data_IF_548854985211
#
_entry.id   IF_548854985211
#
_cell.length_a   1.000
_cell.length_b   1.000
_cell.length_c   1.000
_cell.angle_alpha   90.00
_cell.angle_beta   90.00
_cell.angle_gamma   90.00
#
_symmetry.space_group_name_H-M   'P 1'
#
loop_
_entity.id
_entity.type
_entity.pdbx_description
1 polymer ?
#
# COMPACT_ATOMS: atom_id res chain seq x y z
N UNK A 1 -10.66 11.46 -40.79
CA UNK A 1 -9.22 11.30 -40.90
C UNK A 1 -8.14 12.08 -40.16
N UNK A 2 -8.06 12.01 -38.73
CA UNK A 2 -7.42 12.67 -37.53
C UNK A 2 -5.84 12.71 -37.48
N UNK A 3 -5.04 13.21 -38.41
CA UNK A 3 -3.37 13.49 -37.57
C UNK A 3 -3.32 13.23 -36.16
N UNK A 4 -3.51 12.40 -35.79
CA UNK A 4 -2.60 12.32 -34.55
C UNK A 4 -1.00 12.57 -34.51
N UNK A 5 -0.78 13.30 -34.14
CA UNK A 5 1.08 14.24 -34.27
C UNK A 5 1.56 13.46 -33.21
N UNK A 6 2.65 12.58 -33.19
CA UNK A 6 3.55 11.86 -32.86
C UNK A 6 4.37 12.55 -32.15
N UNK A 7 4.23 13.34 -30.81
CA UNK A 7 5.05 14.40 -29.94
C UNK A 7 6.11 12.94 -29.86
N UNK A 8 7.12 13.56 -29.80
CA UNK A 8 8.80 13.12 -29.36
C UNK A 8 8.70 12.50 -27.43
N UNK A 9 9.12 11.45 -27.32
CA UNK A 9 8.78 11.01 -25.54
C UNK A 9 9.57 12.01 -25.01
N UNK A 10 10.67 12.80 -25.19
CA UNK A 10 11.13 14.14 -24.48
C UNK A 10 10.77 15.42 -24.19
N UNK A 11 9.30 15.65 -24.82
CA UNK A 11 8.86 16.64 -24.90
C UNK A 11 7.77 17.00 -23.65
N UNK A 12 7.16 15.10 -23.51
CA UNK A 12 6.59 14.81 -22.30
C UNK A 12 7.06 15.26 -21.36
N UNK A 13 8.09 14.68 -21.20
CA UNK A 13 8.79 14.83 -19.77
C UNK A 13 8.81 15.82 -19.30
N UNK A 14 9.48 16.96 -20.03
CA UNK A 14 10.06 18.57 -19.43
C UNK A 14 8.43 19.35 -19.34
N UNK A 15 7.62 18.81 -20.27
CA UNK A 15 6.07 19.74 -20.24
C UNK A 15 5.65 19.12 -18.77
N UNK A 16 5.66 17.73 -18.43
CA UNK A 16 5.30 17.35 -16.88
C UNK A 16 6.20 17.74 -15.70
N UNK A 17 7.23 18.38 -15.42
CA UNK A 17 8.26 18.87 -15.32
C UNK A 17 7.97 20.38 -15.20
N UNK A 18 7.36 21.02 -16.25
CA UNK A 18 6.88 22.32 -16.22
C UNK A 18 5.65 22.59 -15.11
N UNK A 19 4.55 21.75 -15.99
CA UNK A 19 3.44 21.83 -14.99
C UNK A 19 3.41 21.17 -13.86
N UNK A 20 3.79 20.65 -13.28
CA UNK A 20 4.60 20.33 -11.93
C UNK A 20 4.84 21.49 -11.16
N UNK A 21 5.94 22.08 -11.67
CA UNK A 21 6.51 23.53 -10.91
C UNK A 21 5.32 24.39 -11.23
N UNK A 22 4.38 24.88 -12.42
CA UNK A 22 3.43 25.60 -12.07
C UNK A 22 2.43 25.18 -10.94
N UNK A 23 2.07 23.83 -10.99
CA UNK A 23 1.11 23.25 -10.13
C UNK A 23 1.66 24.09 -8.53
N UNK A 24 2.70 23.82 -7.99
CA UNK A 24 3.61 24.38 -6.84
C UNK A 24 2.85 25.94 -7.24
N UNK A 25 3.22 26.42 -8.44
CA UNK A 25 2.57 28.13 -8.23
C UNK A 25 0.95 28.50 -7.88
N UNK A 26 0.48 27.23 -8.49
CA UNK A 26 -1.34 27.30 -8.15
C UNK A 26 -1.21 27.60 -6.91
N UNK A 27 -1.16 27.18 -5.80
CA UNK A 27 -1.62 26.67 -4.49
C UNK A 27 -0.53 28.12 -3.65
N UNK A 28 -0.65 29.22 -4.03
CA UNK A 28 0.28 30.34 -3.45
C UNK A 28 -0.29 30.55 -2.14
N UNK A 29 -0.85 30.18 -1.13
CA UNK A 29 -1.57 30.20 -0.13
C UNK A 29 -1.76 28.75 0.53
N UNK A 30 -0.64 27.65 -0.19
CA UNK A 30 -0.01 27.23 0.83
C UNK A 30 1.35 26.63 0.81
N UNK A 31 2.14 26.67 2.12
CA UNK A 31 3.71 26.49 2.43
C UNK A 31 3.88 24.77 2.73
N UNK A 32 5.17 23.99 2.21
CA UNK A 32 5.47 22.85 3.64
C UNK A 32 5.85 23.45 4.83
N UNK A 33 5.71 22.57 5.70
CA UNK A 33 5.96 23.30 7.17
C UNK A 33 6.39 21.50 7.31
N UNK A 34 7.17 21.61 8.37
CA UNK A 34 7.63 20.22 9.35
C UNK A 34 7.48 20.53 10.46
N UNK A 35 6.19 19.36 11.46
CA UNK A 35 6.65 19.67 12.63
C UNK A 35 7.59 18.12 13.46
N UNK A 36 8.57 18.72 14.19
CA UNK A 36 9.69 17.59 14.39
C UNK A 36 9.36 16.64 16.05
N UNK A 37 9.58 15.56 15.99
CA UNK A 37 9.13 14.47 17.00
C UNK A 37 10.32 15.15 18.16
N UNK A 38 10.46 13.57 18.96
CA UNK A 38 11.35 13.86 20.10
C UNK A 38 12.54 13.74 20.04
N UNK A 39 13.45 13.26 18.29
CA UNK A 39 14.49 13.39 17.82
C UNK A 39 14.57 13.90 16.66
N UNK A 40 16.06 14.25 16.33
CA UNK A 40 15.74 15.69 15.16
C UNK A 40 15.59 14.93 13.87
N UNK A 41 15.57 14.03 13.72
CA UNK A 41 15.18 12.98 12.59
C UNK A 41 14.45 12.81 12.69
N UNK A 42 13.22 12.82 13.30
CA UNK A 42 11.64 12.51 13.51
C UNK A 42 10.92 14.02 12.75
N UNK A 43 11.06 14.08 11.37
CA UNK A 43 10.22 15.40 10.84
C UNK A 43 9.42 15.01 9.67
N UNK A 44 8.11 15.39 10.45
CA UNK A 44 7.04 15.10 10.05
C UNK A 44 6.45 16.13 9.06
N UNK A 45 5.91 16.03 7.08
CA UNK A 45 6.06 16.67 6.63
C UNK A 45 4.81 17.60 6.79
N UNK A 46 4.13 18.60 6.61
CA UNK A 46 3.00 18.92 6.62
C UNK A 46 2.46 20.48 5.43
N UNK A 47 1.53 20.55 4.69
CA UNK A 47 0.99 21.54 4.34
C UNK A 47 0.26 22.85 5.13
N UNK A 48 0.58 24.10 5.57
CA UNK A 48 0.23 25.31 5.98
C UNK A 48 -0.62 25.96 4.71
N UNK A 49 -2.31 25.66 5.40
CA UNK A 49 -2.81 26.64 3.99
C UNK A 49 -3.60 27.48 4.49
N UNK A 50 -3.64 28.90 4.07
CA UNK A 50 -3.77 30.06 4.53
C UNK A 50 -5.50 30.51 4.16
N UNK A 51 -6.08 30.49 5.01
CA UNK A 51 -7.75 30.98 4.49
C UNK A 51 -7.86 32.42 4.33
N UNK A 52 -8.63 32.67 3.51
CA UNK A 52 -9.08 33.84 3.59
C UNK A 52 -9.96 34.50 4.51
N UNK A 53 -9.98 35.68 4.87
CA UNK A 53 -11.06 36.30 6.55
C UNK A 53 -12.12 36.47 5.84
N UNK A 54 -13.04 35.82 6.92
CA UNK A 54 -14.54 35.84 6.45
C UNK A 54 -14.81 37.34 6.32
N UNK A 55 -15.60 37.43 5.38
CA UNK A 55 -15.72 39.18 4.40
C UNK A 55 -16.70 39.72 5.77
N UNK A 56 -16.34 41.08 6.01
CA UNK A 56 -17.26 41.95 7.04
C UNK A 56 -18.54 41.65 7.24
N UNK A 57 -19.43 41.52 5.83
CA UNK A 57 -20.89 41.17 5.97
C UNK A 57 -21.27 40.31 6.58
N UNK A 58 -20.35 39.43 6.72
CA UNK A 58 -20.70 37.96 6.70
C UNK A 58 -19.98 37.83 8.53
N UNK A 59 -19.61 38.57 8.76
CA UNK A 59 -19.12 38.58 10.80
C UNK A 59 -17.38 39.01 10.80
N UNK A 60 -16.77 39.01 9.64
CA UNK A 60 -15.38 39.48 10.19
C UNK A 60 -14.31 39.11 10.47
N UNK A 61 -14.78 37.40 10.65
CA UNK A 61 -13.73 36.69 11.46
C UNK A 61 -12.44 36.15 10.84
N UNK A 62 -11.01 36.38 11.54
CA UNK A 62 -9.71 35.56 11.38
C UNK A 62 -10.24 34.10 11.19
N UNK A 63 -9.52 33.56 10.06
CA UNK A 63 -9.68 32.11 9.85
C UNK A 63 -8.18 31.57 9.65
N UNK A 64 -7.71 30.96 11.18
CA UNK A 64 -6.45 30.08 10.76
C UNK A 64 -5.95 29.48 10.13
N UNK A 65 -4.69 29.19 9.72
CA UNK A 65 -4.48 28.24 8.61
C UNK A 65 -4.89 26.98 9.07
N UNK A 66 -4.91 26.08 7.79
CA UNK A 66 -5.31 24.41 7.96
C UNK A 66 -3.84 24.21 7.55
N UNK A 67 -3.95 22.96 8.39
CA UNK A 67 -2.83 21.96 8.59
C UNK A 67 -3.28 20.55 7.90
N UNK A 68 -2.50 20.27 6.86
CA UNK A 68 -2.88 19.21 5.94
C UNK A 68 -1.40 18.46 5.75
N UNK A 69 -1.41 17.06 6.32
CA UNK A 69 -0.75 15.67 6.25
C UNK A 69 -0.11 15.83 4.55
N UNK A 70 1.37 16.42 4.23
CA UNK A 70 1.58 16.30 2.78
C UNK A 70 2.28 15.20 2.40
N UNK A 71 1.36 14.28 1.76
CA UNK A 71 1.94 12.83 1.25
C UNK A 71 2.86 13.16 0.11
N UNK A 72 3.35 13.92 -0.58
CA UNK A 72 3.94 14.16 -1.52
C UNK A 72 5.36 14.22 -1.07
N UNK A 73 6.01 14.02 0.09
CA UNK A 73 7.22 14.01 0.73
C UNK A 73 8.08 15.25 0.02
N UNK A 74 8.96 14.70 -0.70
CA UNK A 74 10.45 15.94 -0.83
C UNK A 74 9.64 16.34 -1.90
N UNK A 75 9.19 16.23 -2.72
CA UNK A 75 8.32 16.26 -4.27
C UNK A 75 8.06 17.53 -4.24
N UNK A 76 7.40 18.31 -3.11
CA UNK A 76 6.89 19.92 -3.21
C UNK A 76 7.76 20.33 -2.30
N UNK A 77 9.13 20.10 -1.78
CA UNK A 77 9.80 21.06 -0.78
C UNK A 77 10.97 21.72 -1.99
N UNK A 78 10.66 23.31 -1.66
CA UNK A 78 11.50 23.73 -2.44
C UNK A 78 13.32 24.07 -2.14
N UNK A 79 13.81 23.21 -1.10
CA UNK A 79 14.48 23.21 -0.88
C UNK A 79 15.55 21.90 -1.15
N UNK A 80 14.52 20.86 -1.76
CA UNK A 80 15.57 20.00 -1.61
C UNK A 80 15.34 19.66 -3.09
N UNK A 81 16.49 19.44 -4.45
CA UNK A 81 16.94 18.62 -5.66
C UNK A 81 16.61 17.92 -5.70
N UNK A 82 15.44 17.01 -6.74
CA UNK A 82 15.24 15.46 -6.66
C UNK A 82 15.92 14.84 -8.00
N UNK A 83 16.90 13.88 -8.15
CA UNK A 83 17.18 13.12 -8.84
C UNK A 83 16.67 11.91 -9.31
N UNK A 84 15.27 11.24 -9.99
CA UNK A 84 14.94 10.33 -9.91
C UNK A 84 15.76 9.40 -10.35
N UNK A 85 17.28 9.52 -10.82
CA UNK A 85 18.04 8.44 -11.18
C UNK A 85 18.59 7.58 -10.05
N UNK A 86 18.87 8.84 -8.96
CA UNK A 86 19.43 8.85 -7.60
C UNK A 86 18.55 8.08 -6.44
N UNK A 87 17.10 8.25 -6.70
CA UNK A 87 16.21 7.96 -5.77
C UNK A 87 15.87 9.27 -4.75
N UNK A 88 15.07 8.40 -4.03
CA UNK A 88 14.58 9.77 -2.79
C UNK A 88 15.40 9.70 -2.02
N UNK A 89 15.83 10.59 -1.25
CA UNK A 89 16.66 10.48 0.38
C UNK A 89 15.88 9.63 1.27
N UNK A 90 16.60 8.73 1.77
CA UNK A 90 15.99 8.00 3.04
C UNK A 90 15.42 8.26 4.44
N UNK A 91 14.30 7.98 4.83
CA UNK A 91 13.87 8.85 5.97
C UNK A 91 14.17 8.17 6.64
N UNK A 92 14.25 6.19 6.85
CA UNK A 92 14.13 5.86 8.03
C UNK A 92 15.20 4.62 8.23
N UNK A 93 16.46 5.01 7.16
CA UNK A 93 17.52 4.00 7.06
C UNK A 93 18.43 4.13 8.56
N UNK A 94 18.57 5.53 9.12
CA UNK A 94 18.73 5.34 10.73
C UNK A 94 18.59 4.86 11.43
N UNK A 95 17.06 4.56 11.46
CA UNK A 95 16.09 4.05 12.32
C UNK A 95 16.22 2.34 12.22
N UNK A 96 16.42 1.87 11.19
CA UNK A 96 16.22 0.86 10.73
C UNK A 96 17.36 -0.17 11.25
N UNK A 97 18.90 0.53 11.13
CA UNK A 97 20.28 0.35 12.21
C UNK A 97 20.16 0.44 12.92
N UNK A 98 19.79 1.40 13.80
CA UNK A 98 19.90 1.71 15.55
C UNK A 98 19.46 -0.07 15.87
N UNK A 99 18.12 -0.94 15.47
CA UNK A 99 17.99 -1.17 15.86
C UNK A 99 18.57 -2.78 16.06
N UNK A 100 19.42 -2.70 15.32
CA UNK A 100 20.67 -3.66 15.17
C UNK A 100 20.66 -4.99 14.76
N UNK A 101 18.99 -5.28 14.39
CA UNK A 101 18.19 -6.69 14.26
C UNK A 101 18.20 -7.00 12.92
N UNK A 102 18.55 -6.73 11.90
CA UNK A 102 19.02 -7.01 10.22
C UNK A 102 20.21 -7.14 10.03
N UNK A 103 20.30 -7.98 8.80
CA UNK A 103 21.91 -8.07 8.09
C UNK A 103 21.67 -7.52 7.19
N UNK A 104 22.67 -7.25 6.59
CA UNK A 104 22.88 -6.23 4.93
C UNK A 104 23.27 -8.04 4.12
N UNK A 105 22.31 -8.10 3.20
CA UNK A 105 23.28 -9.40 2.12
C UNK A 105 24.35 -8.76 1.08
N UNK A 106 24.56 -9.62 0.63
CA UNK A 106 25.84 -9.08 -0.09
C UNK A 106 25.19 -9.16 -1.65
N UNK A 107 24.32 -9.96 -1.81
CA UNK A 107 23.69 -9.45 -3.49
C UNK A 107 22.10 -10.36 -2.90
N UNK A 108 20.94 -9.91 -3.81
CA UNK A 108 19.69 -10.65 -3.85
C UNK A 108 19.59 -12.22 -3.97
N UNK A 109 18.97 -13.18 -2.97
CA UNK A 109 18.96 -14.34 -2.71
C UNK A 109 17.93 -14.65 -3.53
N UNK A 110 16.64 -13.98 -4.40
CA UNK A 110 16.02 -14.47 -5.57
C UNK A 110 17.04 -15.16 -6.59
N UNK A 111 16.56 -15.99 -7.52
CA UNK A 111 17.28 -16.14 -8.32
C UNK A 111 16.70 -15.86 -9.32
N UNK A 112 15.22 -15.42 -9.77
CA UNK A 112 14.93 -14.80 -10.56
C UNK A 112 15.48 -13.01 -10.75
N UNK A 113 15.56 -12.31 -9.39
CA UNK A 113 16.25 -11.21 -9.24
C UNK A 113 17.93 -11.28 -9.46
N UNK A 114 18.28 -12.29 -9.30
CA UNK A 114 19.95 -12.73 -9.70
C UNK A 114 20.00 -12.54 -10.99
N UNK A 115 19.24 -12.85 -11.79
CA UNK A 115 19.33 -13.44 -12.96
C UNK A 115 18.76 -12.53 -13.90
N UNK A 116 17.99 -11.37 -13.55
CA UNK A 116 17.77 -9.74 -13.66
C UNK A 116 18.83 -9.31 -13.89
N UNK A 117 19.79 -9.04 -13.11
CA UNK A 117 20.94 -8.23 -12.99
C UNK A 117 21.79 -8.86 -13.67
N UNK A 118 21.90 -9.95 -14.15
CA UNK A 118 23.00 -10.30 -15.31
C UNK A 118 22.47 -10.08 -16.55
N UNK A 119 21.26 -9.64 -16.85
CA UNK A 119 20.14 -9.59 -18.41
C UNK A 119 21.04 -8.25 -18.68
N UNK A 120 21.96 -8.48 -19.85
CA UNK A 120 22.61 -6.76 -20.55
C UNK A 120 20.89 -6.47 -21.28
N UNK A 121 20.10 -7.13 -21.71
CA UNK A 121 19.05 -6.20 -22.15
C UNK A 121 17.95 -5.62 -21.75
N UNK A 122 18.06 -5.88 -20.27
CA UNK A 122 17.69 -4.69 -19.21
C UNK A 122 18.41 -3.61 -18.51
N UNK A 123 20.05 -3.77 -18.96
CA UNK A 123 20.89 -3.28 -18.63
C UNK A 123 20.28 -1.60 -18.17
N UNK A 124 20.22 -0.69 -19.32
CA UNK A 124 19.21 0.20 -19.76
C UNK A 124 18.19 1.11 -19.35
N UNK A 125 17.50 -0.13 -18.76
CA UNK A 125 16.18 0.12 -17.95
C UNK A 125 15.97 0.00 -16.50
N UNK A 126 17.60 -0.30 -16.12
CA UNK A 126 17.82 -0.63 -14.63
C UNK A 126 17.89 0.78 -13.63
N UNK A 127 17.28 0.59 -12.43
CA UNK A 127 18.07 1.22 -11.99
C UNK A 127 18.98 1.67 -11.09
N UNK A 128 20.15 2.21 -11.48
CA UNK A 128 21.64 2.16 -11.23
C UNK A 128 22.15 2.20 -10.03
N UNK A 129 21.33 2.74 -9.18
CA UNK A 129 21.75 3.16 -7.62
C UNK A 129 21.12 1.73 -6.97
N UNK A 130 21.23 0.31 -7.12
CA UNK A 130 20.80 -0.50 -6.40
C UNK A 130 20.78 -0.83 -5.07
N UNK A 131 20.31 -0.35 -3.88
CA UNK A 131 21.12 -1.13 -2.84
C UNK A 131 21.12 -2.22 -2.93
N UNK A 132 22.12 -3.19 -1.85
CA UNK A 132 22.16 -4.75 -1.12
C UNK A 132 21.42 -4.76 0.02
N UNK A 133 19.98 -5.64 -0.24
CA UNK A 133 19.19 -5.63 0.90
C UNK A 133 19.33 -6.03 2.31
N UNK A 134 18.62 -5.45 2.87
CA UNK A 134 18.33 -6.24 4.34
C UNK A 134 18.02 -7.26 4.57
N UNK A 135 17.51 -8.23 5.59
CA UNK A 135 16.96 -9.30 6.20
C UNK A 135 17.60 -9.38 7.90
N UNK A 136 16.09 -9.78 8.17
CA UNK A 136 16.11 -9.62 9.87
C UNK A 136 16.97 -10.70 9.89
N UNK A 137 18.18 -10.88 11.48
CA UNK A 137 19.06 -11.61 11.24
C UNK A 137 18.02 -12.95 11.86
N UNK A 138 19.53 -13.82 11.81
CA UNK A 138 18.30 -15.15 12.20
C UNK A 138 17.62 -15.13 13.32
N UNK A 139 16.60 -15.81 13.47
CA UNK A 139 16.22 -16.21 15.25
C UNK A 139 15.55 -14.59 14.80
N UNK A 140 15.57 -13.44 14.50
CA UNK A 140 14.77 -11.71 14.59
C UNK A 140 13.51 -11.92 13.94
N UNK A 141 12.68 -11.06 14.35
CA UNK A 141 11.30 -10.80 13.88
C UNK A 141 11.44 -9.33 13.57
N UNK A 142 10.95 -8.82 12.34
CA UNK A 142 11.71 -7.11 12.39
C UNK A 142 10.07 -5.92 12.09
N UNK A 143 8.99 -7.06 12.37
CA UNK A 143 7.73 -6.19 11.96
C UNK A 143 7.03 -5.39 12.96
N UNK A 144 6.53 -4.20 12.94
CA UNK A 144 6.40 -3.43 13.43
C UNK A 144 5.15 -3.83 14.86
N UNK A 145 4.42 -4.88 14.09
CA UNK A 145 3.71 -5.79 14.84
C UNK A 145 4.83 -6.28 16.40
N UNK A 146 5.60 -6.94 15.53
CA UNK A 146 6.41 -7.82 16.96
C UNK A 146 6.69 -6.63 17.82
N UNK A 147 7.46 -5.12 17.97
CA UNK A 147 8.14 -4.38 18.83
C UNK A 147 6.98 -4.06 19.19
N UNK A 148 5.83 -3.82 18.54
CA UNK A 148 4.49 -3.36 19.27
C UNK A 148 4.22 -4.21 20.40
N UNK A 149 4.10 -5.81 19.97
CA UNK A 149 4.11 -6.43 20.86
C UNK A 149 4.65 -6.99 22.30
N UNK A 150 5.95 -6.62 22.28
CA UNK A 150 7.06 -6.61 23.23
C UNK A 150 6.85 -4.99 23.70
N UNK A 151 5.61 -4.18 23.65
CA UNK A 151 6.04 -2.94 24.38
C UNK A 151 6.78 -1.86 23.57
N UNK A 152 7.68 -1.93 22.52
CA UNK A 152 8.44 -1.20 21.97
C UNK A 152 7.75 0.06 20.91
N UNK A 153 8.06 1.22 21.13
CA UNK A 153 7.35 2.54 20.49
C UNK A 153 8.68 2.15 19.55
N UNK A 154 8.18 2.33 18.09
CA UNK A 154 9.60 2.53 17.31
C UNK A 154 8.99 3.92 16.60
N UNK A 155 10.50 4.83 16.08
CA UNK A 155 10.72 6.39 15.08
C UNK A 155 9.00 6.10 14.57
N UNK A 156 8.98 5.14 13.63
CA UNK A 156 7.57 4.64 12.79
C UNK A 156 6.64 5.07 13.84
N UNK A 157 6.52 4.92 14.77
CA UNK A 157 5.02 5.03 15.32
C UNK A 157 4.89 6.47 16.07
N UNK A 158 6.02 7.14 16.36
CA UNK A 158 5.94 8.79 16.75
C UNK A 158 5.87 9.86 15.78
N UNK A 159 6.66 8.49 14.60
CA UNK A 159 5.98 9.65 13.26
C UNK A 159 4.56 10.26 12.99
N UNK A 160 3.86 8.39 12.89
CA UNK A 160 2.59 8.17 12.71
C UNK A 160 1.46 9.01 13.76
N UNK A 161 2.03 9.50 14.98
CA UNK A 161 1.71 10.30 16.25
C UNK A 161 1.46 11.35 15.52
N UNK A 162 2.33 12.36 15.42
CA UNK A 162 2.41 12.87 14.81
C UNK A 162 1.65 13.52 13.82
N UNK A 163 1.87 12.70 12.72
CA UNK A 163 0.92 12.93 11.66
C UNK A 163 -0.70 12.65 11.51
N UNK A 164 -1.10 11.65 12.65
CA UNK A 164 -2.67 11.75 12.87
C UNK A 164 -3.05 12.90 13.86
N UNK A 165 -2.14 13.24 14.87
CA UNK A 165 -2.84 14.24 15.73
C UNK A 165 -2.93 15.59 15.31
N UNK A 166 -1.91 15.80 13.94
CA UNK A 166 -2.55 17.30 13.88
C UNK A 166 -3.43 17.24 12.78
N UNK A 167 -3.77 16.17 12.06
CA UNK A 167 -5.18 16.27 11.29
C UNK A 167 -6.69 16.25 12.56
N UNK A 168 -5.95 15.63 13.40
CA UNK A 168 -7.25 15.35 14.78
C UNK A 168 -7.85 16.93 15.31
N UNK A 169 -6.96 17.94 15.49
CA UNK A 169 -6.82 18.98 15.63
C UNK A 169 -7.98 19.62 14.94
N UNK A 170 -8.00 19.50 13.71
CA UNK A 170 -8.57 20.27 12.75
C UNK A 170 -10.03 19.71 12.74
N UNK A 171 -9.92 18.30 12.61
CA UNK A 171 -11.75 17.81 13.01
C UNK A 171 -12.40 18.17 14.40
N UNK A 172 -11.80 18.27 15.48
CA UNK A 172 -12.27 18.39 16.61
C UNK A 172 -13.16 19.83 16.84
N UNK A 173 -12.72 21.15 15.47
CA UNK A 173 -12.69 22.42 15.95
C UNK A 173 -14.05 22.22 14.82
N UNK A 174 -14.28 21.58 13.93
CA UNK A 174 -15.11 21.48 12.80
C UNK A 174 -16.15 20.63 13.24
N UNK A 175 -16.31 19.81 14.11
CA UNK A 175 -17.46 19.12 14.92
C UNK A 175 -18.67 19.54 15.11
N UNK A 176 -19.79 20.41 13.95
CA UNK A 176 -21.14 21.13 14.33
C UNK A 176 -21.77 19.64 14.09
N UNK A 177 -21.54 18.68 13.53
CA UNK A 177 -22.72 17.71 14.04
C UNK A 177 -21.73 16.25 14.54
N UNK A 178 -22.71 16.13 15.31
CA UNK A 178 -21.95 14.27 15.90
C UNK A 178 -22.47 13.13 15.13
N UNK A 179 -22.20 12.58 14.07
CA UNK A 179 -22.70 11.60 13.56
C UNK A 179 -22.14 10.57 14.46
N UNK A 180 -22.67 9.51 14.05
CA UNK A 180 -22.73 7.62 14.18
C UNK A 180 -20.87 7.37 13.85
N UNK A 181 -20.08 7.08 15.00
CA UNK A 181 -18.75 6.56 14.88
C UNK A 181 -18.83 5.33 14.36
N UNK A 182 -19.74 4.51 14.27
CA UNK A 182 -19.96 3.04 13.46
C UNK A 182 -18.75 2.24 14.82
N UNK A 183 -18.47 2.51 15.69
CA UNK A 183 -17.63 2.20 16.44
C UNK A 183 -16.14 2.57 16.60
N UNK A 184 -15.53 3.04 15.45
CA UNK A 184 -14.39 3.87 15.38
C UNK A 184 -14.35 4.73 17.03
N UNK A 185 -13.32 4.84 17.60
CA UNK A 185 -12.68 5.83 18.86
C UNK A 185 -11.26 6.23 18.59
N UNK A 186 -11.80 7.74 17.81
CA UNK A 186 -10.25 8.05 17.65
C UNK A 186 -10.14 9.14 18.90
N UNK A 187 -9.35 9.07 19.32
CA UNK A 187 -8.96 9.85 20.48
C UNK A 187 -8.50 11.38 19.88
N UNK A 188 -8.82 12.31 20.86
CA UNK A 188 -8.73 13.93 20.20
C UNK A 188 -6.55 13.95 19.94
N UNK A 189 -6.09 13.12 20.94
CA UNK A 189 -4.83 13.32 20.37
C UNK A 189 -4.26 11.98 20.05
N UNK A 190 -3.62 11.51 19.45
CA UNK A 190 -2.91 10.15 18.96
C UNK A 190 -1.60 9.95 19.44
N UNK A 191 -1.24 9.45 20.49
CA UNK A 191 0.02 9.00 20.90
C UNK A 191 0.62 8.14 20.08
N UNK A 192 1.78 8.02 20.64
CA UNK A 192 3.16 6.86 20.25
C UNK A 192 2.59 5.59 20.80
N UNK A 193 2.16 5.71 21.94
CA UNK A 193 1.62 5.04 22.74
C UNK A 193 0.02 4.10 22.37
N UNK A 194 -0.49 4.80 22.04
CA UNK A 194 -1.87 4.43 21.25
C UNK A 194 -1.48 3.88 20.12
N UNK A 195 -0.41 4.31 19.07
CA UNK A 195 -0.23 3.65 17.67
C UNK A 195 -0.18 1.87 18.06
N UNK A 196 1.34 1.96 18.99
CA UNK A 196 1.50 1.08 19.56
C UNK A 196 0.14 -0.03 19.76
N UNK A 197 -0.17 0.27 20.62
CA UNK A 197 -1.55 -0.29 21.23
C UNK A 197 -2.65 -1.43 20.01
N UNK A 198 -2.54 -0.41 19.25
CA UNK A 198 -3.43 -0.36 18.25
C UNK A 198 -2.54 -1.49 17.25
N UNK A 199 -1.76 -1.30 16.60
CA UNK A 199 -0.55 -2.50 16.18
C UNK A 199 -0.66 -3.72 16.94
N UNK A 200 0.06 -3.42 18.13
CA UNK A 200 0.06 -4.74 18.59
C UNK A 200 -1.37 -5.77 19.10
N UNK A 201 -2.66 -4.98 18.83
CA UNK A 201 -3.59 -5.25 18.79
C UNK A 201 -4.55 -5.84 17.49
N UNK A 202 -3.15 -5.92 16.36
CA UNK A 202 -3.91 -6.44 14.94
C UNK A 202 -5.21 -5.62 14.60
N UNK A 203 -5.57 -3.85 15.40
CA UNK A 203 -6.65 -3.62 14.50
C UNK A 203 -5.56 -2.39 13.79
N UNK A 204 -4.63 -2.13 13.46
CA UNK A 204 -3.83 -0.78 12.92
C UNK A 204 -2.73 -2.13 11.89
N UNK A 205 -2.76 -1.38 11.15
CA UNK A 205 -1.31 -1.44 10.28
C UNK A 205 -0.59 -0.89 10.01
N UNK A 206 1.39 -0.79 10.21
CA UNK A 206 2.31 0.28 9.51
C UNK A 206 3.17 -0.39 8.38
N UNK A 207 2.16 -0.41 7.08
CA UNK A 207 3.49 -0.60 5.98
C UNK A 207 4.71 -0.40 5.81
N UNK A 208 5.88 -0.64 6.09
CA UNK A 208 6.95 -0.25 6.02
C UNK A 208 8.13 -1.01 5.97
N UNK A 209 8.35 -1.77 4.47
CA UNK A 209 9.52 -2.32 4.33
C UNK A 209 10.45 -1.81 5.13
N UNK A 210 11.67 -3.05 5.77
CA UNK A 210 12.89 -2.59 5.73
C UNK A 210 14.31 -1.89 4.62
N UNK A 211 13.92 -2.56 3.50
CA UNK A 211 14.45 -2.04 2.50
C UNK A 211 13.44 -1.20 1.37
N UNK A 212 12.52 -0.41 1.98
CA UNK A 212 11.92 0.70 1.29
C UNK A 212 12.44 1.92 2.77
N UNK A 213 13.51 2.53 2.98
CA UNK A 213 13.79 3.29 3.93
C UNK A 213 13.27 4.62 3.13
N UNK A 214 13.16 5.03 2.13
CA UNK A 214 12.72 6.23 1.35
C UNK A 214 11.43 6.57 1.73
N UNK A 215 10.33 5.75 2.33
CA UNK A 215 9.02 5.72 2.05
C UNK A 215 8.43 6.67 4.07
N UNK A 216 7.82 7.71 3.70
CA UNK A 216 7.55 8.07 5.42
C UNK A 216 6.26 7.20 5.99
N UNK A 217 6.70 6.74 7.36
CA UNK A 217 5.67 6.43 7.90
C UNK A 217 3.82 6.78 8.11
N UNK A 218 2.98 5.93 7.22
CA UNK A 218 1.51 5.98 7.59
C UNK A 218 0.88 4.40 7.85
N UNK A 219 -0.38 4.83 9.14
CA UNK A 219 -1.25 3.45 9.60
C UNK A 219 -2.36 2.96 9.10
N UNK A 220 -2.91 2.60 8.71
CA UNK A 220 -4.44 2.23 7.76
C UNK A 220 -4.55 1.78 9.55
N UNK A 221 -6.31 1.74 9.79
CA UNK A 221 -6.76 1.49 10.92
C UNK A 221 -8.29 1.96 10.65
N UNK A 222 -9.01 1.38 11.69
CA UNK A 222 -10.12 2.30 12.15
C UNK A 222 -10.18 3.23 12.64
N UNK A 223 -9.38 3.09 14.05
CA UNK A 223 -9.34 4.45 14.53
C UNK A 223 -8.62 5.40 14.17
N UNK A 224 -8.17 5.73 12.79
CA UNK A 224 -7.25 6.43 12.17
C UNK A 224 -8.04 7.12 10.82
N UNK A 225 -7.56 8.32 10.08
CA UNK A 225 -8.14 8.85 9.48
C UNK A 225 -8.33 8.10 8.44
N UNK A 226 -9.03 7.59 7.23
CA UNK A 226 -8.88 6.94 6.33
C UNK A 226 -7.71 7.32 4.78
N UNK A 227 -7.12 6.65 4.57
CA UNK A 227 -6.28 6.51 3.70
C UNK A 227 -6.62 6.02 2.12
N UNK A 228 -6.05 6.70 1.60
CA UNK A 228 -6.20 6.65 0.14
C UNK A 228 -4.73 6.09 -0.91
N UNK A 229 -5.71 4.75 -1.03
CA UNK A 229 -4.40 4.16 -2.19
C UNK A 229 -4.59 4.61 -3.56
N UNK A 230 -3.73 4.72 -4.42
CA UNK A 230 -3.97 5.31 -6.02
C UNK A 230 -3.11 4.08 -6.57
N UNK A 231 -3.66 3.38 -7.93
CA UNK A 231 -3.30 2.18 -8.54
C UNK A 231 -2.60 2.61 -9.65
N UNK A 232 -1.99 1.95 -9.60
CA UNK A 232 -0.82 2.31 -11.44
C UNK A 232 -0.33 1.44 -11.86
N UNK A 233 0.07 1.17 -12.31
CA UNK A 233 1.03 -0.34 -13.63
C UNK A 233 0.98 0.22 -14.75
N UNK A 234 2.05 -0.64 -15.37
CA UNK A 234 2.20 -0.79 -17.03
C UNK A 234 1.35 -2.24 -17.40
N UNK A 235 1.05 -2.20 -18.89
CA UNK A 235 0.59 -3.09 -19.21
C UNK A 235 0.74 -3.61 -20.32
N UNK A 236 0.33 -5.20 -21.26
CA UNK A 236 1.11 -5.05 -22.63
C UNK A 236 0.92 -4.54 -23.73
N UNK A 237 -0.20 -3.27 -23.36
CA UNK A 237 -0.96 -2.21 -24.28
C UNK A 237 0.40 -0.62 -24.01
N UNK A 238 1.30 -0.61 -23.27
CA UNK A 238 1.99 0.44 -22.91
C UNK A 238 2.01 0.74 -21.65
N UNK A 239 2.50 2.08 -21.71
CA UNK A 239 3.41 2.85 -20.35
C UNK A 239 4.44 2.33 -19.98
N UNK A 240 5.56 3.49 -20.19
CA UNK A 240 6.92 3.09 -19.58
C UNK A 240 7.28 3.27 -18.53
N UNK A 241 8.62 3.39 -17.29
CA UNK A 241 9.37 3.49 -16.33
C UNK A 241 8.79 4.70 -16.15
N UNK A 242 9.52 5.60 -16.62
CA UNK A 242 9.50 6.91 -16.32
C UNK A 242 8.10 7.40 -16.55
N UNK A 243 6.29 6.89 -17.45
CA UNK A 243 5.38 7.25 -17.46
C UNK A 243 4.92 6.71 -16.08
N UNK A 244 5.31 5.50 -15.41
CA UNK A 244 4.56 4.80 -14.04
C UNK A 244 5.27 6.05 -13.04
N UNK A 245 6.30 6.26 -13.11
CA UNK A 245 7.15 7.02 -12.06
C UNK A 245 6.59 8.66 -11.82
N UNK A 246 6.21 9.06 -12.91
CA UNK A 246 5.31 10.02 -13.30
C UNK A 246 3.78 9.98 -13.13
N UNK A 247 2.88 8.84 -12.84
CA UNK A 247 1.50 8.58 -12.17
C UNK A 247 1.50 8.65 -10.74
N UNK A 248 3.01 7.81 -10.55
CA UNK A 248 2.61 8.07 -9.12
C UNK A 248 2.92 9.61 -8.27
N UNK A 249 4.28 9.96 -8.87
CA UNK A 249 4.42 11.02 -8.29
C UNK A 249 2.97 12.13 -8.40
N UNK A 250 2.41 12.00 -9.27
CA UNK A 250 1.19 13.05 -9.58
C UNK A 250 0.53 12.43 -8.32
N UNK A 251 -0.17 11.49 -7.98
CA UNK A 251 -0.88 10.41 -7.80
C UNK A 251 -0.62 11.40 -5.85
N UNK A 252 0.80 10.73 -5.20
CA UNK A 252 0.85 11.54 -4.04
C UNK A 252 0.97 12.91 -3.81
N UNK A 253 1.58 13.58 -4.85
CA UNK A 253 0.94 14.96 -4.61
C UNK A 253 -0.49 15.73 -4.56
N UNK A 254 -1.32 14.86 -5.18
CA UNK A 254 -3.00 14.93 -4.87
C UNK A 254 -3.07 14.18 -3.60
N UNK A 255 -2.40 13.81 -2.75
CA UNK A 255 -2.91 13.22 -1.25
C UNK A 255 -3.42 11.08 -1.47
N UNK A 256 -2.31 10.93 -2.65
CA UNK A 256 -2.53 9.09 -2.28
C UNK A 256 -1.81 9.12 -1.24
N UNK A 257 -1.82 8.28 0.17
CA UNK A 257 -1.18 7.81 1.03
C UNK A 257 -0.53 6.81 0.89
N UNK A 258 -0.59 5.64 -0.19
CA UNK A 258 -0.16 4.37 -0.49
C UNK A 258 -0.49 4.63 -2.15
N UNK A 259 0.69 3.46 -2.79
CA UNK A 259 0.64 3.08 -4.02
C UNK A 259 0.27 2.26 -4.48
N UNK A 260 -0.84 1.27 -5.34
CA UNK A 260 -0.56 -0.37 -5.56
C UNK A 260 0.31 -0.28 -7.12
N UNK A 261 1.07 -0.69 -7.60
CA UNK A 261 2.16 -1.54 -8.45
C UNK A 261 1.16 -2.72 -9.36
N UNK A 262 0.14 -2.01 -10.26
CA UNK A 262 -0.69 -4.08 -10.27
C UNK A 262 0.06 -3.97 -12.04
N UNK A 263 1.15 -4.13 -12.09
CA UNK A 263 2.24 -3.78 -13.52
C UNK A 263 1.41 -5.80 -14.00
N UNK A 264 1.42 -5.45 -15.12
CA UNK A 264 0.94 -7.11 -15.77
C UNK A 264 1.80 -7.29 -17.48
N UNK A 265 2.82 -6.24 -17.51
CA UNK A 265 3.41 -6.30 -18.97
C UNK A 265 4.95 -6.19 -18.51
N UNK A 266 5.52 -5.62 -19.72
CA UNK A 266 6.82 -6.13 -19.36
C UNK A 266 7.93 -5.57 -18.29
N UNK A 267 9.00 -6.04 -17.86
CA UNK A 267 10.00 -5.55 -17.05
C UNK A 267 9.30 -4.88 -15.77
N UNK A 268 8.61 -5.99 -15.39
CA UNK A 268 7.57 -5.70 -14.07
C UNK A 268 8.76 -5.12 -12.37
N UNK A 269 10.05 -6.15 -12.89
CA UNK A 269 10.96 -5.86 -11.84
C UNK A 269 11.76 -4.19 -11.91
N UNK A 270 12.23 -4.35 -13.23
CA UNK A 270 12.86 -2.88 -13.29
C UNK A 270 11.50 -1.47 -13.08
N UNK A 271 10.40 -1.80 -13.48
CA UNK A 271 9.13 -0.66 -13.30
C UNK A 271 9.50 -0.32 -11.61
N UNK A 272 8.95 -1.97 -10.96
CA UNK A 272 8.94 -1.46 -9.39
C UNK A 272 10.24 -1.10 -8.46
N UNK A 273 11.36 -1.27 -9.47
CA UNK A 273 12.48 -0.72 -8.40
C UNK A 273 12.66 0.34 -8.60
N UNK A 274 12.09 1.40 -9.58
CA UNK A 274 12.01 2.55 -10.30
C UNK A 274 11.09 3.15 -9.30
N UNK A 275 10.00 2.33 -8.80
CA UNK A 275 8.57 3.11 -8.35
C UNK A 275 8.99 3.10 -6.65
N UNK A 276 10.04 2.03 -5.78
CA UNK A 276 10.45 2.13 -4.72
C UNK A 276 11.39 3.18 -4.32
N UNK A 277 12.35 3.30 -4.97
CA UNK A 277 13.30 4.06 -4.86
C UNK A 277 12.93 5.52 -5.07
N UNK A 278 11.79 5.64 -5.80
CA UNK A 278 11.07 7.18 -5.82
C UNK A 278 9.75 7.41 -5.24
N UNK A 279 9.31 6.62 -4.11
CA UNK A 279 7.99 6.41 -3.72
C UNK A 279 8.57 7.37 -2.22
N UNK A 280 7.91 8.09 -2.06
CA UNK A 280 7.75 8.82 -0.51
C UNK A 280 6.75 7.72 0.49
N UNK A 281 5.86 7.44 -0.34
CA UNK A 281 4.90 6.53 0.38
C UNK A 281 4.60 5.18 0.29
N UNK A 282 3.91 4.30 1.22
CA UNK A 282 4.36 2.88 1.00
C UNK A 282 3.91 2.19 -0.27
N UNK A 283 4.86 0.77 -1.22
CA UNK A 283 4.16 0.20 -1.95
C UNK A 283 3.59 -0.94 -1.77
N UNK A 284 2.28 -0.97 -2.03
CA UNK A 284 1.70 -2.63 -2.92
C UNK A 284 1.75 -3.33 -3.61
N UNK A 285 2.13 -4.45 -4.20
CA UNK A 285 1.74 -5.32 -5.35
C UNK A 285 0.84 -6.56 -5.06
N UNK A 286 0.23 -7.20 -5.86
CA UNK A 286 0.32 -8.24 -6.45
C UNK A 286 0.94 -9.45 -6.84
N UNK A 287 1.65 -10.08 -5.70
CA UNK A 287 2.91 -11.44 -6.55
C UNK A 287 2.77 -11.96 -7.37
N UNK A 288 1.41 -12.46 -7.37
CA UNK A 288 0.63 -13.77 -8.71
C UNK A 288 0.73 -13.36 -9.86
N UNK A 289 1.22 -11.65 -10.02
CA UNK A 289 0.56 -11.38 -11.38
C UNK A 289 1.89 -11.28 -11.66
N UNK A 290 3.03 -11.26 -11.21
CA UNK A 290 4.54 -11.49 -12.17
C UNK A 290 5.06 -12.86 -11.78
N UNK A 291 4.12 -13.65 -10.83
CA UNK A 291 4.24 -14.94 -10.68
C UNK A 291 4.25 -15.45 -12.25
N UNK A 292 3.31 -15.17 -12.32
CA UNK A 292 2.10 -15.43 -13.63
C UNK A 292 2.75 -15.22 -14.83
N UNK A 293 3.53 -14.07 -15.02
CA UNK A 293 4.38 -13.57 -15.86
C UNK A 293 5.74 -14.09 -16.19
N UNK A 294 5.81 -15.12 -15.69
CA UNK A 294 7.23 -16.18 -15.46
C UNK A 294 7.12 -17.43 -15.12
N UNK A 295 5.82 -17.56 -15.57
CA UNK A 295 5.19 -19.06 -16.75
C UNK A 295 4.57 -18.48 -17.71
N UNK A 296 4.78 -17.32 -18.43
CA UNK A 296 4.53 -17.04 -19.48
C UNK A 296 3.02 -16.86 -19.82
N UNK A 297 2.06 -16.16 -18.32
CA UNK A 297 0.66 -16.63 -18.47
C UNK A 297 0.07 -17.65 -18.52
N UNK A 298 0.45 -18.77 -18.03
CA UNK A 298 -0.07 -19.91 -18.10
C UNK A 298 -0.41 -20.77 -16.47
N UNK A 299 -1.66 -20.10 -15.87
CA UNK A 299 -2.04 -20.40 -14.66
C UNK A 299 -1.78 -21.94 -13.87
N UNK A 300 -1.34 -22.71 -14.79
CA UNK A 300 -1.66 -23.93 -14.54
C UNK A 300 -0.15 -24.53 -14.32
N UNK A 301 0.52 -23.65 -14.90
CA UNK A 301 2.12 -24.09 -14.65
C UNK A 301 2.39 -23.05 -13.27
N UNK A 302 2.04 -22.12 -12.68
CA UNK A 302 2.32 -21.99 -11.19
C UNK A 302 2.87 -22.81 -10.06
N UNK A 303 3.85 -22.56 -9.80
CA UNK A 303 4.18 -23.56 -8.34
C UNK A 303 4.50 -22.70 -7.57
N UNK A 304 4.48 -23.21 -5.84
CA UNK A 304 5.07 -22.82 -5.09
C UNK A 304 6.13 -21.96 -4.79
N UNK A 305 7.26 -22.98 -5.49
CA UNK A 305 8.59 -22.45 -6.14
C UNK A 305 9.00 -20.62 -6.59
N UNK A 306 8.06 -20.78 -7.57
CA UNK A 306 7.98 -19.77 -8.79
C UNK A 306 7.37 -18.19 -7.58
N UNK A 307 6.52 -18.87 -6.88
CA UNK A 307 5.79 -17.56 -5.97
C UNK A 307 6.31 -17.49 -4.80
N UNK A 308 7.52 -18.42 -4.48
CA UNK A 308 8.29 -18.16 -2.94
C UNK A 308 9.38 -16.89 -3.68
N UNK A 309 9.86 -17.55 -4.73
CA UNK A 309 11.09 -16.62 -4.93
C UNK A 309 10.73 -15.14 -5.38
N UNK A 310 9.59 -15.35 -5.95
CA UNK A 310 8.70 -14.19 -6.58
C UNK A 310 8.37 -13.17 -4.96
N UNK A 311 7.95 -14.05 -3.89
CA UNK A 311 7.46 -13.09 -2.74
C UNK A 311 9.63 -12.53 -2.39
N UNK A 312 10.02 -13.62 -2.04
CA UNK A 312 11.34 -12.83 -1.90
C UNK A 312 12.08 -12.07 -2.69
N UNK A 313 11.45 -11.52 -3.82
CA UNK A 313 12.79 -10.64 -5.03
C UNK A 313 11.75 -9.54 -4.60
N UNK A 314 10.37 -9.56 -4.36
CA UNK A 314 9.76 -8.11 -4.00
C UNK A 314 10.24 -7.25 -3.03
N UNK A 315 10.28 -8.66 -2.01
CA UNK A 315 10.37 -8.08 0.13
C UNK A 315 11.75 -7.54 -0.02
N UNK A 316 12.69 -8.60 -0.74
CA UNK A 316 14.11 -7.69 -1.33
C UNK A 316 14.29 -5.98 -1.65
N UNK A 317 13.48 -6.14 -2.88
CA UNK A 317 13.29 -4.77 -3.45
C UNK A 317 12.37 -3.72 -2.36
N UNK A 318 11.79 -4.06 -1.44
CA UNK A 318 11.68 -2.98 -0.71
C UNK A 318 9.87 -2.96 -0.73
N UNK A 319 8.84 -4.22 -1.61
CA UNK A 319 7.64 -3.96 -1.27
C UNK A 319 6.89 -3.70 0.38
N UNK A 320 5.94 -3.19 0.47
CA UNK A 320 5.68 -2.51 1.67
C UNK A 320 4.57 -3.87 2.42
N UNK A 321 3.56 -4.11 1.10
CA UNK A 321 2.58 -5.12 1.25
C UNK A 321 2.16 -5.64 0.37
N UNK A 322 1.59 -6.77 0.86
CA UNK A 322 1.42 -8.08 -0.36
C UNK A 322 0.00 -8.57 -0.28
N UNK A 323 -0.58 -8.36 -1.93
CA UNK A 323 -1.98 -8.69 -1.81
C UNK A 323 -1.63 -10.37 -2.56
N UNK A 324 -2.21 -10.80 -1.77
CA UNK A 324 -2.38 -12.15 -1.68
C UNK A 324 -3.53 -12.94 -1.00
N UNK A 325 -4.51 -13.85 -2.32
CA UNK A 325 -5.69 -13.82 -2.38
C UNK A 325 -5.59 -15.40 -2.24
N UNK A 326 -5.02 -16.05 -0.41
CA UNK A 326 -5.19 -17.00 0.02
C UNK A 326 -6.67 -17.92 0.32
N UNK A 327 -7.53 -16.54 0.33
CA UNK A 327 -9.18 -16.96 0.62
C UNK A 327 -9.95 -17.24 -0.88
N UNK A 328 -9.42 -17.52 -1.70
CA UNK A 328 -9.86 -18.39 -2.82
C UNK A 328 -9.70 -20.14 -2.65
N UNK A 329 -10.62 -20.57 -2.13
CA UNK A 329 -10.95 -22.11 -2.26
C UNK A 329 -11.53 -22.87 -2.99
N UNK A 330 -10.93 -24.20 -3.25
CA UNK A 330 -11.74 -24.85 -4.41
C UNK A 330 -13.17 -24.81 -4.37
N UNK A 331 -13.20 -25.53 -2.91
CA UNK A 331 -14.89 -25.61 -2.52
C UNK A 331 -16.05 -23.94 -2.09
N UNK A 332 -15.17 -23.07 -2.59
CA UNK A 332 -15.89 -21.95 -2.92
C UNK A 332 -15.66 -21.24 -4.28
N UNK A 333 -15.23 -22.15 -5.04
CA UNK A 333 -15.38 -21.99 -6.95
C UNK A 333 -16.99 -21.95 -7.33
N UNK A 334 -17.26 -23.35 -7.30
CA UNK A 334 -18.70 -23.63 -7.75
C UNK A 334 -19.60 -22.75 -7.28
N UNK A 335 -19.31 -21.80 -5.78
CA UNK A 335 -20.33 -20.66 -5.44
C UNK A 335 -20.58 -19.67 -6.29
N UNK A 336 -19.98 -19.25 -7.44
CA UNK A 336 -19.62 -18.52 -8.13
C UNK A 336 -20.15 -18.43 -9.80
N UNK A 337 -20.87 -19.73 -9.75
CA UNK A 337 -21.08 -20.26 -11.18
C UNK A 337 -22.78 -19.56 -11.64
N UNK A 338 -23.44 -18.80 -10.07
CA UNK A 338 -24.78 -18.34 -10.66
C UNK A 338 -24.78 -16.96 -10.58
N UNK A 339 -23.46 -16.19 -10.78
CA UNK A 339 -23.03 -14.97 -10.29
C UNK A 339 -23.15 -14.90 -11.84
N UNK A 340 -23.46 -13.27 -12.23
CA UNK A 340 -24.00 -12.31 -13.26
C UNK A 340 -22.43 -11.76 -13.40
N UNK A 341 -21.50 -11.38 -12.96
CA UNK A 341 -20.18 -11.09 -13.14
C UNK A 341 -19.14 -12.18 -12.98
N UNK A 342 -19.47 -13.31 -12.15
CA UNK A 342 -18.50 -14.36 -12.04
C UNK A 342 -17.48 -14.06 -11.07
N UNK A 343 -16.26 -14.15 -11.40
CA UNK A 343 -14.93 -14.36 -10.41
C UNK A 343 -14.17 -12.83 -10.95
N UNK A 344 -14.64 -11.79 -10.81
CA UNK A 344 -14.02 -10.43 -11.06
C UNK A 344 -12.85 -9.83 -10.81
N UNK A 345 -11.99 -10.34 -10.10
CA UNK A 345 -11.09 -10.55 -9.50
C UNK A 345 -9.89 -11.12 -10.52
N UNK A 346 -8.71 -10.82 -10.80
CA UNK A 346 -7.84 -10.99 -11.52
C UNK A 346 -7.10 -12.24 -10.83
N UNK A 347 -6.45 -11.93 -9.36
CA UNK A 347 -5.86 -12.75 -8.85
C UNK A 347 -6.52 -13.86 -8.21
N UNK A 348 -7.92 -13.37 -7.92
CA UNK A 348 -8.68 -14.61 -7.71
C UNK A 348 -9.61 -15.73 -8.81
N UNK A 349 -9.10 -15.04 -10.05
CA UNK A 349 -9.50 -15.97 -11.10
C UNK A 349 -8.58 -16.88 -11.71
N UNK A 350 -7.38 -16.17 -11.54
CA UNK A 350 -6.11 -17.09 -11.38
C UNK A 350 -6.14 -18.21 -10.79
N UNK A 351 -6.12 -17.59 -9.23
CA UNK A 351 -6.07 -19.44 -8.44
C UNK A 351 -7.46 -20.00 -8.34
N UNK A 352 -8.68 -19.41 -9.04
CA UNK A 352 -9.42 -20.26 -8.90
C UNK A 352 -8.92 -21.17 -10.72
N UNK A 353 -8.55 -20.75 -11.59
CA UNK A 353 -8.22 -21.51 -12.50
C UNK A 353 -7.26 -22.82 -11.73
N UNK A 354 -6.16 -22.29 -11.23
CA UNK A 354 -4.96 -23.47 -10.88
C UNK A 354 -5.58 -24.46 -10.07
N UNK A 355 -6.95 -23.96 -8.86
CA UNK A 355 -7.20 -24.60 -7.96
C UNK A 355 -8.17 -25.68 -8.93
N UNK A 356 -8.68 -25.40 -9.82
CA UNK A 356 -9.79 -26.17 -10.93
C UNK A 356 -8.85 -27.28 -11.53
N UNK A 357 -7.91 -26.83 -12.25
CA UNK A 357 -6.73 -27.59 -13.09
C UNK A 357 -6.14 -28.75 -12.43
N UNK A 358 -5.58 -28.56 -10.88
CA UNK A 358 -5.37 -29.33 -10.62
C UNK A 358 -6.13 -30.47 -9.84
N UNK A 359 -7.25 -29.92 -9.25
CA UNK A 359 -7.92 -30.32 -8.61
C UNK A 359 -7.36 -30.52 -7.07
N UNK A 360 -6.81 -29.25 -6.43
CA UNK A 360 -6.15 -28.69 -5.15
C UNK A 360 -6.32 -27.91 -4.84
N UNK A 361 -6.32 -27.28 -3.09
CA UNK A 361 -6.34 -26.17 -2.32
C UNK A 361 -5.35 -25.38 -3.11
N UNK A 362 -5.25 -24.15 -2.82
CA UNK A 362 -4.37 -23.33 -3.50
C UNK A 362 -3.27 -23.36 -3.03
N UNK A 363 -1.79 -23.26 -3.24
CA UNK A 363 -0.87 -22.90 -2.83
C UNK A 363 -0.53 -21.61 -1.84
N UNK A 364 -0.87 -20.77 -1.83
CA UNK A 364 -1.70 -19.71 -1.22
C UNK A 364 -2.31 -19.35 -0.45
N UNK A 365 -2.68 -20.75 -0.06
CA UNK A 365 -3.51 -21.49 1.72
C UNK A 365 -2.87 -22.46 1.95
N UNK A 366 -1.86 -23.63 1.17
CA UNK A 366 -1.26 -24.89 1.64
C UNK A 366 -0.20 -24.14 2.22
N UNK A 367 0.61 -23.50 1.81
CA UNK A 367 1.87 -22.45 2.13
C UNK A 367 1.99 -21.06 2.84
N UNK A 368 0.46 -20.79 3.79
CA UNK A 368 0.22 -19.28 4.40
C UNK A 368 1.57 -18.90 5.00
N UNK A 369 1.92 -20.38 6.14
CA UNK A 369 2.67 -20.00 7.12
C UNK A 369 4.12 -19.89 6.51
N UNK A 370 4.46 -20.56 5.27
CA UNK A 370 5.67 -20.06 4.85
C UNK A 370 5.72 -18.84 4.53
N UNK A 371 4.71 -18.53 3.96
CA UNK A 371 4.76 -16.40 3.34
C UNK A 371 4.89 -15.95 4.49
N UNK A 372 4.23 -16.28 5.95
CA UNK A 372 4.33 -15.40 7.06
C UNK A 372 6.03 -15.36 7.52
N UNK A 373 6.81 -16.23 7.02
CA UNK A 373 8.17 -16.61 7.40
C UNK A 373 8.76 -15.83 6.74
N UNK A 374 8.94 -15.63 5.37
CA UNK A 374 9.44 -14.65 4.56
C UNK A 374 8.78 -13.22 4.98
N UNK A 375 7.98 -13.01 4.90
CA UNK A 375 7.24 -11.33 5.02
C UNK A 375 7.95 -10.90 6.64
N UNK A 376 7.81 -11.44 7.50
CA UNK A 376 8.15 -11.41 8.81
C UNK A 376 10.10 -10.91 8.95
N UNK A 377 10.26 -11.53 7.92
CA UNK A 377 12.01 -10.90 7.87
C UNK A 377 12.18 -9.90 7.27
N UNK A 378 11.29 -9.35 6.19
CA UNK A 378 11.02 -7.50 5.65
C UNK A 378 10.44 -6.73 6.38
N UNK A 379 9.35 -7.02 7.26
CA UNK A 379 8.11 -6.07 7.80
C UNK A 379 7.60 -5.99 6.18
N UNK A 380 7.16 -7.15 6.29
CA UNK A 380 5.95 -6.91 4.81
C UNK A 380 4.57 -6.95 5.56
N UNK A 381 3.62 -6.57 5.02
CA UNK A 381 2.51 -6.58 5.31
C UNK A 381 1.36 -7.49 4.65
N UNK A 382 0.10 -8.08 4.79
CA UNK A 382 -0.55 -8.64 4.19
C UNK A 382 -1.56 -7.14 3.87
N UNK A 383 -2.13 -7.38 2.18
CA UNK A 383 -3.43 -6.82 1.80
C UNK A 383 -4.36 -8.44 1.94
N UNK A 384 -4.92 -9.01 2.93
CA UNK A 384 -5.59 -10.10 2.47
C UNK A 384 -6.31 -9.94 1.23
N UNK A 385 -6.45 -10.34 0.00
CA UNK A 385 -7.00 -10.30 -0.95
C UNK A 385 -8.51 -11.04 -1.53
N UNK A 386 -9.34 -10.56 -1.48
CA UNK A 386 -11.14 -10.59 -1.98
C UNK A 386 -11.08 -11.11 -3.38
N UNK A 387 -10.43 -12.17 -3.49
CA UNK A 387 -10.84 -13.16 -4.66
C UNK A 387 -11.95 -13.35 -5.03
N UNK A 388 -12.86 -13.80 -3.96
CA UNK A 388 -14.23 -13.26 -4.89
C UNK A 388 -15.32 -12.83 -4.63
N UNK A 389 -14.58 -11.50 -4.56
CA UNK A 389 -15.79 -10.46 -4.42
C UNK A 389 -16.68 -9.91 -5.40
N UNK A 390 -18.00 -9.34 -5.14
CA UNK A 390 -18.90 -8.97 -6.12
C UNK A 390 -18.46 -8.22 -7.24
N UNK A 391 -18.53 -8.67 -8.56
CA UNK A 391 -18.95 -7.41 -9.63
C UNK A 391 -19.48 -6.85 -9.60
N UNK A 392 -20.63 -6.82 -9.18
CA UNK A 392 -21.95 -5.85 -9.54
C UNK A 392 -22.73 -6.04 -8.19
N UNK A 393 -23.91 -5.19 -8.11
CA UNK A 393 -24.98 -4.88 -7.08
C UNK A 393 -25.66 -6.41 -6.51
N UNK A 394 -25.88 -7.27 -7.89
CA UNK A 394 -26.72 -8.47 -7.91
C UNK A 394 -25.44 -9.61 -6.89
N UNK A 395 -24.49 -9.43 -7.41
CA UNK A 395 -23.78 -10.89 -6.65
C UNK A 395 -23.02 -10.66 -4.97
N UNK A 396 -23.76 -8.94 -4.51
CA UNK A 396 -22.80 -8.91 -3.63
C UNK A 396 -23.83 -9.26 -2.16
N UNK A 397 -22.99 -10.13 -1.31
CA UNK A 397 -23.28 -10.42 -0.22
C UNK A 397 -23.52 -12.08 -0.38
N UNK A 398 -23.24 -12.46 -1.72
CA UNK A 398 -23.19 -13.94 -1.73
C UNK A 398 -22.57 -15.20 -0.51
N UNK A 399 -22.90 -16.25 -1.11
CA UNK A 399 -22.20 -17.30 0.37
C UNK A 399 -20.44 -16.90 -0.33
N UNK A 400 -20.01 -17.22 -1.37
CA UNK A 400 -18.61 -16.70 -1.98
C UNK A 400 -17.87 -16.20 -1.50
N UNK A 401 -18.36 -14.72 -1.44
CA UNK A 401 -17.98 -13.59 -0.78
C UNK A 401 -17.77 -13.94 0.64
N UNK A 402 -18.93 -14.37 1.61
CA UNK A 402 -18.55 -14.75 2.58
C UNK A 402 -17.73 -15.85 3.17
N UNK A 403 -17.75 -16.80 2.56
CA UNK A 403 -16.97 -18.13 2.44
C UNK A 403 -15.28 -17.63 2.86
N UNK A 404 -15.10 -17.16 2.00
CA UNK A 404 -13.66 -16.28 1.58
C UNK A 404 -13.29 -15.81 2.83
N UNK A 405 -14.36 -14.08 3.51
CA UNK A 405 -14.09 -13.23 4.28
C UNK A 405 -13.85 -14.45 5.43
N UNK A 406 -14.45 -15.53 5.69
CA UNK A 406 -14.04 -16.78 7.14
C UNK A 406 -12.92 -16.96 6.58
N UNK A 407 -12.39 -17.15 5.70
CA UNK A 407 -11.01 -17.96 5.47
C UNK A 407 -10.11 -16.66 5.49
N UNK A 408 -10.40 -16.15 5.30
CA UNK A 408 -9.73 -14.74 5.51
C UNK A 408 -9.03 -14.45 6.97
N UNK A 409 -10.18 -13.93 7.98
CA UNK A 409 -10.57 -13.95 9.41
C UNK A 409 -9.50 -15.33 9.84
N UNK A 410 -9.62 -16.87 9.69
CA UNK A 410 -9.01 -17.73 9.87
C UNK A 410 -7.57 -17.31 9.43
N UNK A 411 -7.07 -16.76 8.41
CA UNK A 411 -6.19 -16.59 7.99
C UNK A 411 -4.84 -15.48 8.32
N UNK A 412 -6.05 -14.39 9.07
CA UNK A 412 -5.10 -13.46 9.64
C UNK A 412 -5.24 -13.75 11.25
N UNK A 413 -5.43 -14.62 12.07
CA UNK A 413 -5.14 -15.34 12.97
C UNK A 413 -3.84 -16.01 13.25
N UNK A 414 -3.45 -16.61 12.20
CA UNK A 414 -2.50 -17.41 11.18
C UNK A 414 -1.28 -16.37 11.57
N UNK A 415 -1.70 -15.63 10.58
CA UNK A 415 -0.47 -14.36 10.48
C UNK A 415 -0.02 -13.47 11.67
N UNK A 416 -0.99 -13.48 12.77
CA UNK A 416 -0.84 -12.82 13.95
C UNK A 416 -0.06 -13.67 15.02
N UNK A 417 0.36 -14.56 14.83
CA UNK A 417 1.21 -15.67 15.24
C UNK A 417 3.01 -15.35 14.90
N UNK A 418 2.64 -15.12 13.92
CA UNK A 418 4.24 -14.95 13.15
C UNK A 418 4.21 -13.28 13.22
N UNK A 419 3.88 -12.63 14.23
CA UNK A 419 3.71 -11.16 14.01
C UNK A 419 3.60 -10.42 12.95
N UNK A 420 2.77 -11.05 12.02
CA UNK A 420 2.86 -10.40 10.31
C UNK A 420 1.54 -9.51 10.53
N UNK A 421 1.32 -7.86 9.88
CA UNK A 421 0.59 -7.28 9.97
C UNK A 421 -0.60 -8.00 8.63
N UNK A 422 -1.84 -7.22 9.11
CA UNK A 422 -2.95 -7.80 8.40
C UNK A 422 -3.66 -6.65 7.93
N UNK A 423 -3.93 -6.24 6.45
CA UNK A 423 -5.18 -5.79 6.13
C UNK A 423 -6.67 -6.70 5.47
N UNK A 424 -7.57 -6.57 5.26
CA UNK A 424 -8.78 -7.41 4.64
C UNK A 424 -8.75 -6.92 3.51
N UNK A 425 -8.85 -6.81 2.54
CA UNK A 425 -9.86 -6.53 0.80
C UNK A 425 -10.97 -6.98 1.25
N UNK A 426 -11.92 -5.61 0.88
CA UNK A 426 -13.09 -5.73 0.55
C UNK A 426 -13.78 -5.17 -0.20
N UNK A 427 -15.04 -5.49 -0.87
CA UNK A 427 -15.99 -5.09 -2.49
C UNK A 427 -16.57 -3.74 -2.34
N UNK A 428 -16.31 -3.02 -3.28
CA UNK A 428 -16.78 -1.86 -3.92
C UNK A 428 -18.24 -1.86 -4.14
N UNK A 429 -18.79 -2.87 -4.94
CA UNK A 429 -20.21 -3.07 -5.30
C UNK A 429 -21.01 -3.87 -4.11
N UNK A 430 -21.29 -3.14 -3.30
CA UNK A 430 -22.51 -3.55 -2.32
C UNK A 430 -23.19 -2.20 -2.37
N UNK A 431 -24.46 -2.14 -2.27
CA UNK A 431 -25.10 -1.56 -2.04
C UNK A 431 -25.50 -0.47 -1.18
N UNK A 432 -26.12 0.74 -0.77
CA UNK A 432 -25.83 1.53 0.17
C UNK A 432 -26.09 1.12 1.97
N UNK A 433 -27.35 0.69 1.47
CA UNK A 433 -28.32 0.42 2.60
C UNK A 433 -27.94 -1.57 2.94
N UNK A 434 -26.75 -1.84 2.36
CA UNK A 434 -26.10 -3.23 3.18
C UNK A 434 -24.66 -3.06 3.34
N UNK A 435 -23.59 -1.59 3.34
CA UNK A 435 -22.42 -1.30 3.95
C UNK A 435 -22.29 -1.73 4.83
N UNK A 436 -23.78 -1.46 5.81
CA UNK A 436 -23.23 -1.96 7.40
C UNK A 436 -23.32 -2.94 7.65
N UNK A 437 -23.65 -3.80 7.19
CA UNK A 437 -24.18 -5.21 7.38
C UNK A 437 -22.60 -5.93 7.12
N UNK A 438 -22.17 -5.71 5.96
CA UNK A 438 -21.00 -5.93 5.08
C UNK A 438 -19.62 -5.77 6.52
N UNK A 439 -19.47 -4.62 6.79
CA UNK A 439 -18.78 -3.90 7.93
C UNK A 439 -18.74 -4.82 8.91
N UNK A 440 -19.65 -5.18 9.43
CA UNK A 440 -20.14 -5.65 11.19
C UNK A 440 -19.53 -7.16 10.71
N UNK A 441 -19.63 -7.78 9.60
CA UNK A 441 -19.28 -8.93 9.21
C UNK A 441 -18.29 -9.35 9.45
N UNK A 442 -17.41 -8.50 8.71
CA UNK A 442 -15.95 -8.27 8.30
C UNK A 442 -15.27 -7.39 10.12
N UNK A 443 -15.46 -6.64 10.76
CA UNK A 443 -15.11 -6.48 11.95
C UNK A 443 -15.12 -7.87 13.00
N UNK A 444 -16.48 -8.63 12.81
CA UNK A 444 -16.52 -9.87 13.72
C UNK A 444 -15.56 -11.27 13.42
N UNK A 445 -15.69 -11.41 11.96
CA UNK A 445 -15.04 -12.44 11.36
C UNK A 445 -13.59 -11.99 11.36
N UNK A 446 -13.14 -10.96 11.11
CA UNK A 446 -11.53 -10.66 11.00
C UNK A 446 -11.21 -10.02 12.65
N UNK A 447 -11.96 -9.84 13.11
CA UNK A 447 -11.32 -9.27 14.85
C UNK A 447 -10.32 -8.21 14.81
N UNK A 448 -11.22 -7.14 13.79
CA UNK A 448 -10.90 -5.71 13.48
C UNK A 448 -10.02 -5.33 13.05
N UNK A 449 -9.44 -6.45 12.34
CA UNK A 449 -8.40 -6.20 11.44
C UNK A 449 -8.79 -5.00 10.92
N UNK A 450 -7.49 -4.00 10.04
CA UNK A 450 -8.27 -3.05 9.03
C UNK A 450 -8.73 -3.05 7.89
N UNK A 451 -10.16 -2.50 6.87
CA UNK A 451 -10.71 -2.87 6.20
C UNK A 451 -10.10 -2.21 4.86
N UNK A 452 -9.77 -2.60 3.95
CA UNK A 452 -9.33 -2.00 2.62
C UNK A 452 -10.59 -2.47 1.30
N UNK A 453 -11.46 -1.19 0.81
CA UNK A 453 -11.94 -1.76 -0.51
C UNK A 453 -12.07 -0.82 -1.30
N UNK A 454 -12.44 -1.34 -2.57
CA UNK A 454 -11.82 -0.55 -3.82
C UNK A 454 -13.75 0.60 -2.99
N UNK A 455 -13.36 2.24 -4.24
CA UNK A 455 -14.01 2.96 -4.37
C UNK A 455 -15.39 2.63 -4.05
N UNK A 456 -16.24 3.34 -3.47
CA UNK A 456 -17.87 3.09 -3.15
C UNK A 456 -18.38 2.89 -4.31
N UNK A 457 -18.20 1.91 -5.19
CA UNK A 457 -19.56 1.58 -6.18
C UNK A 457 -20.73 1.04 -6.01
N UNK A 458 -21.70 1.61 -5.06
CA UNK A 458 -22.63 1.60 -4.55
C UNK A 458 -23.82 1.50 -5.63
N UNK A 459 -23.66 1.57 -7.04
CA UNK A 459 -24.61 1.47 -7.91
C UNK A 459 -23.82 0.99 -8.82
N UNK A 460 -24.57 0.31 -10.00
CA UNK A 460 -23.83 -0.39 -11.25
C UNK A 460 -23.54 0.85 -12.32
N UNK A 461 -24.30 1.72 -12.00
CA UNK A 461 -24.40 2.76 -13.75
C UNK A 461 -23.30 3.98 -13.52
#
# INVERSE_FOLDING_TARGET
>A
MNQLTNLPSADISAQHEQDAKDLTRILPASKKVYVTGSRPDIQVPFREISLTETPTGLGGEYNPPVMVYDTSGVYTDPDVQIDLNQGLPSVRQTWIEARDDTDVLSRLSSDFGQARLKDIRTADIRFAHIQNPRRAKAGKNVTQMHYAKQGIITPEMEYIAIRETQKQHERTDMRQHEGETFGAHTPAIITPEFVRSEVAAGRAIIPNNINHPESEPMIIGRNFLVKINANIGNSALGSSIDEEVSKMTWATRWGADTIMDLSTGNHIHETREWLIRNSPVPIGTVPIYQALEKVDGVAEDLTWEIFRDTLIEQAEQGVDYFTIHAGVLLRYVPLTANRLTGIVSRGGSIMAQWCLAHHKESFLYTHFEDICEIMKQYDVAFSLGDGLRPGCLQDANDEAQFGELRTLGELTQVAWKHDVQVMIEGPGHVAMNRIKENMDLQLELCSDAPFYTLGPLTTDI
#
